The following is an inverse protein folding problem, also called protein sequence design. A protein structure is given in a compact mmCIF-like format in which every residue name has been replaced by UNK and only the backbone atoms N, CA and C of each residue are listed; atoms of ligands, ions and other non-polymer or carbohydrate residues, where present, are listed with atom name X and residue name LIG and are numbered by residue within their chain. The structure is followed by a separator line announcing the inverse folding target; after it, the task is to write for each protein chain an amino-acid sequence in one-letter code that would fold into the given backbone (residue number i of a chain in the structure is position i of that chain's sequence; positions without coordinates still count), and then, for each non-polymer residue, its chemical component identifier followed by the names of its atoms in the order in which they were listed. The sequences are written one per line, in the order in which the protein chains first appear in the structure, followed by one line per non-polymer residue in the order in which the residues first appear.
data_IF_211447755912
#
_entry.id   IF_211447755912
#
_cell.length_a   1.000
_cell.length_b   1.000
_cell.length_c   1.000
_cell.angle_alpha   90.00
_cell.angle_beta   90.00
_cell.angle_gamma   90.00
#
_symmetry.space_group_name_H-M   'P 1'
#
loop_
_entity.id
_entity.type
_entity.pdbx_description
1 polymer ?
#
# COMPACT_ATOMS: atom_id res chain seq x y z
N UNK A 1 17.78 -0.72 -37.99
CA UNK A 1 16.38 0.04 -38.25
C UNK A 1 15.54 -0.74 -36.99
N UNK A 2 14.88 -1.08 -36.25
CA UNK A 2 14.06 -1.67 -35.55
C UNK A 2 12.58 -1.15 -35.70
N UNK A 3 11.74 -1.94 -36.53
CA UNK A 3 10.20 -1.47 -37.13
C UNK A 3 9.83 -1.32 -35.56
N UNK A 4 9.18 0.02 -35.51
CA UNK A 4 8.20 0.22 -34.18
C UNK A 4 6.73 -0.22 -34.68
N UNK A 5 6.49 -0.97 -33.64
CA UNK A 5 4.79 -1.35 -33.24
C UNK A 5 3.92 -0.11 -33.42
N UNK A 6 3.09 0.25 -33.67
CA UNK A 6 1.86 1.12 -34.44
C UNK A 6 0.34 0.64 -34.18
N UNK A 7 -0.43 1.47 -34.06
CA UNK A 7 -1.91 0.52 -34.13
C UNK A 7 -2.31 0.62 -35.53
N UNK A 8 -3.05 -0.56 -35.13
CA UNK A 8 -3.36 -1.21 -36.12
C UNK A 8 -2.49 -2.42 -37.29
N UNK A 9 -1.48 -2.31 -36.78
CA UNK A 9 -0.42 -3.12 -36.89
C UNK A 9 -0.78 -4.75 -36.58
N UNK A 10 -0.54 -5.91 -37.41
CA UNK A 10 -1.18 -6.89 -36.69
C UNK A 10 -0.18 -7.54 -35.76
N UNK A 11 -0.50 -8.13 -35.10
CA UNK A 11 0.61 -8.92 -34.14
C UNK A 11 0.04 -10.56 -33.97
N UNK A 12 1.24 -11.26 -34.47
CA UNK A 12 0.90 -12.66 -34.65
C UNK A 12 1.63 -13.18 -33.88
N UNK A 13 0.97 -14.34 -32.71
CA UNK A 13 2.42 -15.31 -31.95
C UNK A 13 1.82 -16.67 -31.83
N UNK A 14 2.03 -17.86 -31.36
CA UNK A 14 1.88 -19.40 -31.34
C UNK A 14 1.74 -19.13 -29.55
N UNK A 15 0.95 -20.00 -29.25
CA UNK A 15 0.58 -20.19 -27.76
C UNK A 15 1.45 -21.33 -27.62
N UNK A 16 2.43 -20.47 -26.18
CA UNK A 16 3.17 -21.37 -25.55
C UNK A 16 2.75 -23.11 -25.30
N UNK A 17 3.65 -23.83 -24.99
CA UNK A 17 3.21 -25.26 -24.64
C UNK A 17 2.78 -25.15 -23.41
N UNK A 18 3.51 -24.26 -22.26
CA UNK A 18 2.60 -24.04 -20.98
C UNK A 18 1.37 -23.06 -20.71
N UNK A 19 0.57 -23.45 -22.11
CA UNK A 19 -0.40 -22.69 -21.83
C UNK A 19 -1.56 -23.03 -21.01
N UNK A 20 -1.91 -22.55 -19.77
CA UNK A 20 -2.69 -23.56 -18.84
C UNK A 20 -3.99 -23.87 -20.01
N UNK A 21 -4.79 -25.19 -19.56
CA UNK A 21 -5.59 -25.31 -20.12
C UNK A 21 -7.32 -24.75 -20.11
N UNK A 22 -7.31 -24.05 -18.88
CA UNK A 22 -8.66 -22.78 -19.24
C UNK A 22 -8.47 -21.64 -20.04
N UNK A 23 -7.13 -21.01 -20.31
CA UNK A 23 -6.95 -20.13 -21.06
C UNK A 23 -7.41 -20.80 -22.92
N UNK A 24 -6.82 -21.34 -22.96
CA UNK A 24 -7.48 -22.82 -24.20
C UNK A 24 -8.53 -23.17 -24.63
N UNK A 25 -9.34 -23.32 -23.67
CA UNK A 25 -10.95 -23.57 -23.58
C UNK A 25 -11.18 -22.34 -23.84
N UNK A 26 -10.67 -21.10 -22.98
CA UNK A 26 -11.85 -19.86 -22.89
C UNK A 26 -11.76 -19.38 -24.27
N UNK A 27 -10.55 -18.88 -25.04
CA UNK A 27 -9.99 -18.68 -26.25
C UNK A 27 -10.86 -19.45 -27.36
N UNK A 28 -10.87 -21.03 -27.68
CA UNK A 28 -11.59 -21.83 -28.23
C UNK A 28 -13.15 -21.30 -28.22
N UNK A 29 -13.97 -21.28 -27.12
CA UNK A 29 -15.10 -21.32 -26.97
C UNK A 29 -15.61 -19.52 -27.34
N UNK A 30 -14.51 -18.80 -27.27
CA UNK A 30 -14.85 -17.06 -27.53
C UNK A 30 -14.96 -17.47 -29.35
N UNK A 31 -13.96 -17.89 -29.95
CA UNK A 31 -13.27 -18.37 -30.87
C UNK A 31 -15.17 -18.42 -31.91
N UNK A 32 -15.64 -19.65 -31.16
CA UNK A 32 -16.87 -20.70 -31.81
C UNK A 32 -18.02 -19.44 -31.96
N UNK A 33 -18.15 -18.86 -30.64
CA UNK A 33 -18.97 -17.69 -30.53
C UNK A 33 -18.93 -16.64 -31.17
N UNK A 34 -18.08 -16.16 -31.41
CA UNK A 34 -17.88 -14.33 -32.34
C UNK A 34 -17.04 -14.73 -33.43
N UNK A 35 -16.77 -15.48 -34.12
CA UNK A 35 -16.24 -16.11 -35.51
C UNK A 35 -15.10 -14.90 -36.22
N UNK A 36 -15.63 -14.09 -37.09
CA UNK A 36 -14.88 -13.00 -37.61
C UNK A 36 -14.42 -11.57 -36.60
N UNK A 37 -15.67 -11.86 -35.28
CA UNK A 37 -15.59 -10.23 -34.26
C UNK A 37 -14.27 -10.88 -33.38
N UNK A 38 -13.58 -12.24 -32.99
CA UNK A 38 -12.84 -12.68 -32.24
C UNK A 38 -11.91 -11.60 -31.64
N UNK A 39 -10.81 -11.21 -33.36
CA UNK A 39 -10.04 -10.40 -32.91
C UNK A 39 -9.86 -9.28 -32.35
N UNK A 40 -11.30 -8.26 -32.08
CA UNK A 40 -11.93 -7.12 -32.57
C UNK A 40 -11.87 -7.51 -30.34
N UNK A 41 -12.43 -8.51 -30.03
CA UNK A 41 -12.91 -8.83 -28.75
C UNK A 41 -11.75 -8.79 -27.80
N UNK A 42 -10.82 -9.66 -28.46
CA UNK A 42 -9.99 -10.42 -27.70
C UNK A 42 -8.35 -9.24 -27.58
N UNK A 43 -8.19 -8.42 -28.63
CA UNK A 43 -7.24 -6.66 -28.96
C UNK A 43 -7.00 -6.37 -27.75
N UNK A 44 -8.81 -6.03 -26.64
CA UNK A 44 -8.18 -4.95 -25.69
C UNK A 44 -8.08 -5.69 -24.99
N UNK A 45 -8.31 -6.75 -24.31
CA UNK A 45 -7.52 -7.93 -23.02
C UNK A 45 -5.87 -8.06 -23.61
N UNK A 46 -5.61 -8.42 -24.56
CA UNK A 46 -4.22 -8.76 -24.66
C UNK A 46 -3.31 -7.17 -24.79
N UNK A 47 -3.96 -6.07 -25.00
CA UNK A 47 -3.44 -4.56 -24.65
C UNK A 47 -3.48 -4.37 -23.42
N UNK A 48 -4.62 -4.61 -22.85
CA UNK A 48 -4.49 -4.66 -21.15
C UNK A 48 -3.76 -5.31 -20.09
N UNK A 49 -3.29 -7.02 -20.71
CA UNK A 49 -2.33 -7.46 -20.29
C UNK A 49 -1.19 -6.80 -20.45
N UNK A 50 -0.58 -6.35 -22.07
CA UNK A 50 0.81 -6.30 -22.21
C UNK A 50 0.92 -4.60 -21.29
N UNK A 51 -0.25 -3.70 -21.26
CA UNK A 51 0.09 -2.62 -20.63
C UNK A 51 0.48 -3.03 -18.82
N UNK A 52 -0.40 -3.59 -18.38
CA UNK A 52 -0.12 -4.00 -16.87
C UNK A 52 1.02 -4.76 -16.56
N UNK A 53 1.63 -5.03 -17.66
CA UNK A 53 3.18 -5.71 -17.45
C UNK A 53 3.98 -4.54 -18.13
N UNK A 54 4.07 -4.35 -18.70
CA UNK A 54 4.87 -2.79 -19.39
C UNK A 54 4.78 -1.87 -17.63
N UNK A 55 3.63 -1.86 -17.24
CA UNK A 55 3.87 -0.41 -15.88
C UNK A 55 4.42 -1.37 -14.59
N UNK A 56 5.14 -2.54 -14.80
CA UNK A 56 5.39 -3.24 -14.01
C UNK A 56 4.65 -3.87 -12.58
N UNK A 57 3.33 -3.80 -13.02
CA UNK A 57 2.52 -4.13 -12.13
C UNK A 57 2.66 -5.59 -12.10
N UNK A 58 3.09 -6.27 -12.85
CA UNK A 58 3.35 -7.95 -12.92
C UNK A 58 4.52 -8.46 -12.08
N UNK A 59 5.49 -8.17 -11.73
CA UNK A 59 6.48 -8.48 -11.39
C UNK A 59 6.07 -8.05 -9.34
N UNK A 60 5.53 -7.16 -8.93
CA UNK A 60 5.63 -6.99 -7.19
C UNK A 60 4.52 -8.02 -6.93
N UNK A 61 5.33 -9.25 -6.23
CA UNK A 61 4.11 -9.88 -5.54
C UNK A 61 3.45 -9.03 -4.50
N UNK A 62 2.14 -8.78 -5.33
CA UNK A 62 0.71 -7.81 -4.51
C UNK A 62 -0.03 -8.99 -4.41
N UNK A 63 -0.01 -9.28 -3.20
CA UNK A 63 -0.82 -9.85 -2.36
C UNK A 63 -2.25 -9.03 -2.06
N UNK A 64 -3.52 -9.16 -3.22
CA UNK A 64 -4.47 -8.92 -3.24
C UNK A 64 -5.25 -9.62 -2.16
N UNK A 65 -6.02 -9.06 -0.73
CA UNK A 65 -6.07 -9.50 0.62
C UNK A 65 -7.85 -8.86 0.48
N UNK A 66 -8.88 -9.50 0.32
CA UNK A 66 -10.58 -8.90 0.47
C UNK A 66 -10.81 -8.63 1.56
N UNK A 67 -11.19 -7.73 2.24
CA UNK A 67 -11.70 -7.25 3.48
C UNK A 67 -12.88 -8.01 4.22
N UNK A 68 -12.99 -8.93 5.36
CA UNK A 68 -13.89 -9.49 5.75
C UNK A 68 -15.03 -8.59 5.75
N UNK A 69 -16.51 -9.49 5.68
CA UNK A 69 -17.33 -8.72 6.06
C UNK A 69 -17.97 -8.15 7.49
N UNK A 70 -18.69 -7.36 7.65
CA UNK A 70 -19.10 -6.95 9.30
C UNK A 70 -18.48 -5.95 9.70
N UNK A 71 -17.03 -4.54 9.25
CA UNK A 71 -16.28 -4.11 9.62
C UNK A 71 -17.05 -2.91 9.52
N UNK A 72 -16.90 -2.57 10.78
CA UNK A 72 -17.41 -0.98 11.08
C UNK A 72 -16.64 -0.08 10.19
N UNK A 73 -17.35 1.44 10.39
CA UNK A 73 -16.40 2.48 9.16
C UNK A 73 -15.57 2.71 10.05
N UNK A 74 -14.71 2.46 11.28
CA UNK A 74 -13.55 3.04 12.37
C UNK A 74 -13.27 1.70 11.54
N UNK A 75 -13.10 0.21 12.08
CA UNK A 75 -12.65 -0.78 11.42
C UNK A 75 -11.90 -0.50 9.62
N UNK A 76 -12.76 -0.03 9.23
CA UNK A 76 -12.50 0.27 7.56
C UNK A 76 -11.22 1.13 7.70
N UNK A 77 -11.77 2.17 8.38
CA UNK A 77 -10.44 3.81 8.31
C UNK A 77 -9.20 2.96 9.51
N UNK A 78 -9.13 2.27 9.78
CA UNK A 78 -8.09 1.50 10.71
C UNK A 78 -7.05 0.93 9.91
N UNK A 79 -7.48 0.08 9.27
CA UNK A 79 -7.28 -0.87 8.13
C UNK A 79 -6.68 -0.15 7.18
N UNK A 80 -7.45 0.89 7.04
CA UNK A 80 -6.63 1.74 5.50
C UNK A 80 -5.26 3.07 5.85
N UNK A 81 -5.29 3.16 7.40
CA UNK A 81 -4.36 3.93 8.31
C UNK A 81 -2.67 3.10 7.92
N UNK A 82 -1.99 4.18 7.64
CA UNK A 82 -0.52 3.65 6.96
C UNK A 82 0.01 2.68 8.19
N UNK A 83 0.13 3.34 9.28
CA UNK A 83 0.81 2.49 10.26
C UNK A 83 0.42 0.64 10.73
N UNK A 84 -1.17 1.24 10.32
CA UNK A 84 -1.69 -0.29 10.20
C UNK A 84 -1.74 -1.44 9.08
N UNK A 85 -1.60 -0.87 8.10
CA UNK A 85 -1.40 -1.20 6.82
C UNK A 85 0.29 -2.07 7.09
N UNK A 86 1.13 -1.27 7.55
CA UNK A 86 2.40 -2.16 7.71
C UNK A 86 2.76 -2.86 8.86
N UNK A 87 1.83 -3.01 9.44
CA UNK A 87 1.46 -4.06 11.40
C UNK A 87 0.84 -5.51 10.23
N UNK A 88 -0.62 -5.08 9.37
CA UNK A 88 -0.40 -6.00 8.98
C UNK A 88 0.26 -6.85 7.32
N UNK A 89 0.90 -5.99 7.04
CA UNK A 89 2.18 -6.52 6.08
C UNK A 89 2.89 -7.12 6.66
N UNK A 90 3.67 -6.58 7.70
CA UNK A 90 4.39 -7.76 8.45
C UNK A 90 4.10 -9.00 9.08
N UNK A 91 3.26 -8.66 9.99
CA UNK A 91 2.17 -10.10 10.15
C UNK A 91 2.08 -11.00 9.35
N UNK A 92 1.56 -10.76 8.08
CA UNK A 92 1.57 -11.43 6.70
C UNK A 92 2.48 -12.14 6.25
N UNK A 93 3.62 -11.08 6.23
CA UNK A 93 4.68 -11.79 5.74
C UNK A 93 5.65 -12.86 7.25
N UNK A 94 5.11 -12.47 8.05
CA UNK A 94 5.62 -13.55 9.09
C UNK A 94 4.66 -15.15 8.98
N UNK A 95 4.10 -14.95 9.13
CA UNK A 95 2.63 -16.07 8.92
C UNK A 95 3.08 -16.39 7.52
N UNK A 96 3.40 -16.35 5.86
CA UNK A 96 3.87 -16.66 4.79
C UNK A 96 4.78 -17.47 5.40
N UNK A 97 6.21 -16.65 5.46
CA UNK A 97 7.47 -16.98 5.75
C UNK A 97 8.16 -18.06 6.93
N UNK A 98 6.87 -17.76 8.05
CA UNK A 98 7.65 -18.45 9.29
C UNK A 98 6.46 -19.76 10.35
N UNK A 99 5.40 -20.20 9.30
CA UNK A 99 4.04 -20.81 10.10
C UNK A 99 4.38 -21.41 11.09
N UNK A 100 5.17 -21.67 11.93
CA UNK A 100 5.23 -22.53 12.94
C UNK A 100 5.47 -21.70 13.85
N UNK A 101 6.47 -20.65 13.19
CA UNK A 101 6.90 -19.77 14.91
C UNK A 101 5.52 -18.89 15.29
N UNK A 102 6.17 -19.01 16.89
CA UNK A 102 4.56 -18.37 17.62
C UNK A 102 4.97 -16.63 17.10
N UNK A 103 3.93 -15.86 16.64
CA UNK A 103 3.74 -14.87 16.67
C UNK A 103 3.67 -13.96 17.62
N UNK A 104 4.99 -13.19 17.83
CA UNK A 104 5.59 -12.47 19.21
C UNK A 104 5.50 -11.09 19.16
N UNK A 105 3.59 -10.60 19.17
CA UNK A 105 3.23 -9.63 19.77
C UNK A 105 3.77 -8.51 19.99
N UNK A 106 4.67 -8.67 20.55
CA UNK A 106 5.75 -8.19 22.40
C UNK A 106 6.40 -6.90 21.29
N UNK A 107 7.06 -7.26 20.57
CA UNK A 107 8.49 -6.98 19.99
C UNK A 107 7.68 -5.45 19.42
N UNK A 108 6.29 -4.74 19.06
CA UNK A 108 6.50 -3.55 18.69
C UNK A 108 5.72 -2.39 19.37
N UNK A 109 5.19 -3.23 20.55
CA UNK A 109 5.38 -2.27 21.44
C UNK A 109 6.56 -1.50 22.33
N UNK A 110 7.54 -1.81 21.70
CA UNK A 110 8.99 -1.69 22.60
C UNK A 110 9.77 -0.79 21.70
N UNK A 111 9.33 -0.47 20.95
CA UNK A 111 9.48 1.25 20.03
C UNK A 111 8.79 2.16 19.95
N UNK A 112 8.52 2.77 20.82
CA UNK A 112 8.99 4.32 21.00
C UNK A 112 8.44 3.87 22.78
N UNK A 113 9.79 4.52 23.65
CA UNK A 113 9.75 5.39 24.86
C UNK A 113 8.75 6.37 24.63
N UNK A 114 7.30 6.16 25.13
CA UNK A 114 6.62 8.06 25.02
C UNK A 114 7.66 8.12 26.17
N UNK A 115 8.98 8.96 25.67
CA UNK A 115 9.14 10.05 26.69
C UNK A 115 8.40 10.91 27.03
N UNK A 116 7.55 10.76 27.60
CA UNK A 116 6.39 12.59 28.42
C UNK A 116 7.58 13.12 28.66
N UNK A 117 8.06 14.18 27.86
CA UNK A 117 8.71 15.19 27.86
C UNK A 117 7.53 15.95 27.96
N UNK A 118 7.14 16.19 29.24
CA UNK A 118 6.99 17.18 30.20
C UNK A 118 7.45 18.41 29.31
N UNK A 119 6.64 19.31 29.24
CA UNK A 119 6.95 20.70 27.71
C UNK A 119 7.69 21.24 28.81
N UNK A 120 8.76 21.47 28.89
CA UNK A 120 10.01 21.88 29.32
C UNK A 120 9.43 23.53 28.75
N UNK A 121 8.72 24.23 29.19
CA UNK A 121 8.69 25.57 28.64
C UNK A 121 9.70 26.27 28.86
N UNK A 122 10.23 26.31 28.05
CA UNK A 122 11.86 27.54 27.75
C UNK A 122 11.18 28.46 27.54
N UNK A 123 10.90 29.74 28.85
CA UNK A 123 11.46 30.83 28.56
C UNK A 123 12.18 31.71 28.23
N UNK A 124 11.71 32.03 27.17
CA UNK A 124 13.02 33.07 26.49
C UNK A 124 13.40 34.33 27.74
N UNK A 125 14.99 34.61 27.60
CA UNK A 125 15.17 36.00 28.80
C UNK A 125 14.55 36.96 28.77
N UNK A 126 13.49 37.43 27.66
CA UNK A 126 12.54 38.20 27.51
C UNK A 126 11.24 38.08 28.45
N UNK A 127 10.81 36.88 28.56
CA UNK A 127 9.86 36.36 29.72
C UNK A 127 10.10 36.39 31.21
N UNK A 128 11.53 35.87 31.34
CA UNK A 128 11.39 35.77 32.52
C UNK A 128 11.87 37.32 33.37
N UNK A 129 12.57 38.49 32.48
CA UNK A 129 12.68 38.85 32.76
C UNK A 129 11.81 40.21 33.07
N UNK A 130 10.39 39.90 31.90
CA UNK A 130 8.73 40.33 32.38
C UNK A 130 8.41 39.78 33.09
N UNK A 131 8.54 38.80 33.88
CA UNK A 131 7.93 38.14 34.74
C UNK A 131 8.15 38.68 36.73
N UNK A 132 9.95 38.84 36.43
CA UNK A 132 10.60 39.63 37.37
C UNK A 132 9.76 40.65 37.91
N UNK A 133 9.82 41.84 36.58
CA UNK A 133 9.82 42.97 37.02
C UNK A 133 8.58 43.28 37.60
N UNK A 134 7.19 42.21 37.12
CA UNK A 134 5.85 42.77 37.13
C UNK A 134 5.30 41.74 38.54
N UNK A 135 6.08 40.67 38.63
CA UNK A 135 5.42 40.33 39.92
C UNK A 135 6.12 39.65 41.22
N UNK A 136 7.35 39.77 40.98
CA UNK A 136 8.14 39.34 41.63
C UNK A 136 8.95 40.54 42.47
N UNK A 137 9.33 41.93 41.63
CA UNK A 137 9.14 43.10 42.51
C UNK A 137 8.09 43.39 43.11
N UNK A 138 8.11 42.73 44.90
CA UNK A 138 6.84 43.44 45.71
C UNK A 138 7.69 43.91 47.16
N UNK A 139 9.24 44.09 47.12
CA UNK A 139 10.03 43.95 48.05
C UNK A 139 11.07 45.53 47.84
N UNK A 140 9.96 46.82 47.56
CA UNK A 140 10.60 48.50 47.58
C UNK A 140 9.58 48.50 48.21
N UNK A 141 9.02 49.05 49.41
CA UNK A 141 8.03 49.74 50.19
C UNK A 141 7.86 49.72 51.61
N UNK A 142 8.87 49.49 52.28
CA UNK A 142 8.43 49.22 54.04
C UNK A 142 10.25 50.18 54.19
N UNK A 143 10.23 52.06 54.08
CA UNK A 143 10.33 52.42 55.08
C UNK A 143 9.98 54.05 54.85
#
# INVERSE_FOLDING_TARGET
MTERFEPGKTVSFRLPPDTPLHVVDYLTQKKNELGRKFSSEIAPIFVEAVSQKALGNADNAQISITLPEGLTADQKEWVKHPNTKALISQLLYQVVTKPTTPLDFDQQLLTDPVEEKEPVFKTNAMIQSFAQKTFLNFDEDDD
#
